data_IF_564881663590
#
_entry.id   IF_564881663590
#
_cell.length_a   1.000
_cell.length_b   1.000
_cell.length_c   1.000
_cell.angle_alpha   90.00
_cell.angle_beta   90.00
_cell.angle_gamma   90.00
#
_symmetry.space_group_name_H-M   'P 1'
#
loop_
_entity.id
_entity.type
_entity.pdbx_description
1 polymer ?
#
# COMPACT_ATOMS: atom_id res chain seq x y z
N UNK A 1 12.18 10.51 19.35
CA UNK A 1 11.50 11.16 17.97
C UNK A 1 10.01 9.73 17.84
N UNK A 2 9.18 10.45 18.00
CA UNK A 2 7.62 9.48 18.24
C UNK A 2 7.66 9.55 16.82
N UNK A 3 7.51 8.24 16.28
CA UNK A 3 6.97 7.49 15.01
C UNK A 3 5.74 7.42 15.45
N UNK A 4 4.55 8.87 14.82
CA UNK A 4 3.07 8.84 14.86
C UNK A 4 2.64 7.42 13.89
N UNK A 5 2.35 6.36 14.49
CA UNK A 5 1.61 5.22 14.08
C UNK A 5 0.74 5.57 13.55
N UNK A 6 0.38 5.66 12.46
CA UNK A 6 -1.25 5.93 11.93
C UNK A 6 -1.44 4.59 12.22
N UNK A 7 -2.00 4.50 12.90
CA UNK A 7 -3.09 3.66 13.52
C UNK A 7 -4.24 3.88 12.47
N UNK A 8 -4.96 2.69 11.70
CA UNK A 8 -6.22 2.64 10.73
C UNK A 8 -7.20 2.57 11.98
N UNK A 9 -7.75 4.14 11.90
CA UNK A 9 -8.57 4.35 13.21
C UNK A 9 -10.42 3.69 12.68
N UNK A 10 -10.19 2.25 13.39
CA UNK A 10 -11.59 2.23 13.78
C UNK A 10 -12.96 1.28 12.82
N UNK A 11 -11.88 0.67 12.00
CA UNK A 11 -11.88 0.00 10.61
C UNK A 11 -12.31 -1.31 10.80
N UNK A 12 -12.97 -2.79 10.46
CA UNK A 12 -12.85 -3.85 10.21
C UNK A 12 -11.77 -4.37 8.97
N UNK A 13 -11.31 -5.65 9.08
CA UNK A 13 -11.09 -6.02 8.11
C UNK A 13 -11.66 -6.49 6.78
N UNK A 14 -12.73 -6.46 7.29
CA UNK A 14 -14.51 -7.10 6.35
C UNK A 14 -14.58 -5.47 5.12
N UNK A 15 -14.34 -4.17 6.15
CA UNK A 15 -15.06 -3.30 5.81
C UNK A 15 -13.48 -2.69 4.98
N UNK A 16 -12.18 -2.82 4.80
CA UNK A 16 -11.17 -2.31 4.43
C UNK A 16 -11.23 -3.25 3.27
N UNK A 17 -11.34 -4.33 2.86
CA UNK A 17 -11.42 -5.65 1.78
C UNK A 17 -12.83 -4.99 1.04
N UNK A 18 -14.16 -4.55 1.24
CA UNK A 18 -15.17 -4.40 1.09
C UNK A 18 -14.41 -3.08 0.03
N UNK A 19 -14.11 -2.02 0.69
CA UNK A 19 -13.53 -0.68 -0.16
C UNK A 19 -12.63 -0.78 -0.73
N UNK A 20 -11.28 -1.93 -0.84
CA UNK A 20 -10.56 -1.93 -1.75
C UNK A 20 -11.28 -3.00 -3.03
N UNK A 21 -12.03 -3.55 -2.83
CA UNK A 21 -12.68 -4.15 -3.85
C UNK A 21 -13.96 -3.29 -4.89
N UNK A 22 -14.59 -2.29 -3.99
CA UNK A 22 -14.93 -0.87 -4.19
C UNK A 22 -14.26 -0.59 -5.63
N UNK A 23 -13.04 -0.03 -5.13
CA UNK A 23 -11.68 0.48 -6.13
C UNK A 23 -11.76 0.11 -6.95
N UNK A 24 -11.72 -1.22 -6.91
CA UNK A 24 -11.24 -2.44 -8.16
C UNK A 24 -12.47 -2.20 -8.93
N UNK A 25 -13.54 -1.80 -8.62
CA UNK A 25 -14.89 -1.89 -9.72
C UNK A 25 -15.28 -0.58 -10.14
N UNK A 26 -14.55 0.64 -9.58
CA UNK A 26 -14.52 1.73 -10.89
C UNK A 26 -14.19 1.68 -12.15
N UNK A 27 -15.00 2.21 -12.67
CA UNK A 27 -14.36 2.12 -14.34
C UNK A 27 -13.33 3.15 -14.41
N UNK A 28 -13.36 4.57 -13.96
CA UNK A 28 -11.93 5.01 -13.56
C UNK A 28 -10.88 4.86 -12.83
N UNK A 29 -10.08 3.78 -12.75
CA UNK A 29 -9.36 3.56 -12.21
C UNK A 29 -8.30 4.69 -11.45
N UNK A 30 -8.40 5.06 -10.34
CA UNK A 30 -7.62 6.17 -9.91
C UNK A 30 -6.43 5.45 -8.87
N UNK A 31 -5.14 5.72 -9.96
CA UNK A 31 -3.84 4.88 -9.22
C UNK A 31 -3.85 5.40 -7.68
N UNK A 32 -3.94 6.02 -7.07
CA UNK A 32 -3.76 6.98 -6.03
C UNK A 32 -4.82 6.31 -4.80
N UNK A 33 -6.00 6.42 -5.39
CA UNK A 33 -7.09 5.95 -4.41
C UNK A 33 -6.75 4.46 -4.40
N UNK A 34 -6.64 3.67 -5.27
CA UNK A 34 -6.37 2.17 -5.72
C UNK A 34 -5.08 2.07 -4.35
N UNK A 35 -4.33 2.28 -4.92
CA UNK A 35 -2.81 2.29 -4.15
C UNK A 35 -3.59 2.65 -2.19
N UNK A 36 -4.11 3.75 -2.18
CA UNK A 36 -4.48 3.85 -0.35
C UNK A 36 -5.17 2.52 -0.08
N UNK A 37 -5.99 2.22 -0.63
CA UNK A 37 -7.03 1.40 -0.82
C UNK A 37 -5.80 -0.09 -0.49
N UNK A 38 -5.07 -0.43 -0.89
CA UNK A 38 -4.30 -1.41 -0.94
C UNK A 38 -3.31 -1.27 0.67
N UNK A 39 -2.67 0.21 0.69
CA UNK A 39 -2.22 0.38 2.06
C UNK A 39 -2.95 0.42 3.32
N UNK A 40 -3.98 0.61 3.29
CA UNK A 40 -5.09 0.35 4.26
C UNK A 40 -5.57 -1.19 4.47
N UNK A 41 -5.36 -2.09 3.38
CA UNK A 41 -6.16 -3.28 3.74
C UNK A 41 -4.77 -4.31 4.36
N UNK A 42 -3.37 -3.61 3.81
CA UNK A 42 -2.06 -4.81 3.82
C UNK A 42 -1.66 -4.09 5.39
N UNK A 43 -1.83 -2.74 5.48
CA UNK A 43 -1.78 -2.51 7.20
C UNK A 43 -2.44 -3.33 8.35
N UNK A 44 -3.73 -3.44 7.95
CA UNK A 44 -4.45 -4.40 8.91
C UNK A 44 -4.01 -5.54 9.03
N UNK A 45 -4.14 -6.16 7.65
CA UNK A 45 -3.61 -7.56 7.24
C UNK A 45 -2.39 -8.19 7.93
N UNK A 46 -1.41 -6.83 8.32
CA UNK A 46 0.10 -7.15 8.65
C UNK A 46 -0.08 -7.08 10.53
N UNK A 47 -1.26 -6.38 10.88
CA UNK A 47 -1.17 -5.68 12.23
C UNK A 47 -2.08 -7.34 12.59
N UNK A 48 -3.01 -7.72 12.12
CA UNK A 48 -3.24 -9.12 12.50
C UNK A 48 -2.53 -10.09 12.78
N UNK A 49 -1.74 -10.41 11.82
CA UNK A 49 -0.31 -11.04 11.89
C UNK A 49 0.21 -10.94 12.48
N UNK A 50 1.06 -9.69 13.08
CA UNK A 50 1.77 -9.40 14.13
C UNK A 50 1.40 -10.03 15.39
N UNK A 51 -0.11 -9.24 15.62
CA UNK A 51 -1.00 -9.97 16.86
C UNK A 51 -1.04 -11.09 16.88
N UNK A 52 -0.76 -12.01 15.89
CA UNK A 52 -1.04 -13.25 15.67
C UNK A 52 0.66 -13.75 15.86
N UNK A 53 1.07 -13.37 15.67
CA UNK A 53 2.89 -13.85 15.34
C UNK A 53 3.44 -15.00 16.51
N UNK A 54 2.87 -15.33 17.66
CA UNK A 54 2.89 -17.03 18.37
C UNK A 54 2.42 -17.73 17.54
N UNK A 55 1.56 -17.34 16.77
CA UNK A 55 1.02 -18.73 16.24
C UNK A 55 1.23 -19.09 14.41
N UNK A 56 2.25 -17.56 13.61
CA UNK A 56 2.34 -17.82 12.78
C UNK A 56 3.31 -18.84 12.42
N UNK A 57 3.00 -19.62 10.79
CA UNK A 57 4.02 -20.70 10.37
C UNK A 57 4.86 -19.93 9.51
N UNK A 58 5.78 -20.90 9.63
CA UNK A 58 7.60 -20.41 8.49
C UNK A 58 6.92 -19.94 7.25
N UNK A 59 5.65 -20.76 6.59
CA UNK A 59 5.16 -20.06 5.76
C UNK A 59 4.62 -18.77 5.75
N UNK A 60 3.83 -18.19 6.51
CA UNK A 60 4.01 -16.76 6.68
C UNK A 60 4.41 -15.99 7.02
N UNK A 61 5.82 -16.69 7.48
CA UNK A 61 7.15 -15.38 7.73
C UNK A 61 7.46 -15.32 6.50
N UNK A 62 7.76 -16.67 5.44
CA UNK A 62 8.16 -16.11 3.89
C UNK A 62 7.65 -15.41 3.19
N UNK A 63 6.17 -15.20 3.20
CA UNK A 63 4.83 -14.05 2.65
C UNK A 63 5.11 -13.26 3.08
N UNK A 64 5.38 -12.99 4.47
CA UNK A 64 5.59 -11.05 4.95
C UNK A 64 7.02 -11.00 4.19
N UNK A 65 8.04 -11.75 4.48
CA UNK A 65 9.03 -11.43 3.44
C UNK A 65 9.25 -11.27 2.49
N UNK A 66 8.45 -11.36 1.49
CA UNK A 66 7.74 -11.19 -0.23
C UNK A 66 7.31 -10.20 -0.08
N UNK A 67 6.34 -10.02 0.90
CA UNK A 67 5.38 -8.80 0.73
C UNK A 67 6.53 -7.41 0.96
N UNK A 68 7.06 -7.70 1.82
CA UNK A 68 8.10 -6.40 2.51
C UNK A 68 9.54 -5.78 1.02
N UNK A 69 10.04 -6.95 0.19
CA UNK A 69 10.50 -6.74 -0.58
C UNK A 69 9.32 -6.52 -1.84
N UNK A 70 8.67 -6.39 -1.86
CA UNK A 70 7.51 -5.80 -3.01
C UNK A 70 7.63 -4.60 -2.85
N UNK A 71 7.29 -4.53 -1.47
CA UNK A 71 7.15 -2.84 -1.37
C UNK A 71 8.01 -1.83 -1.08
N UNK A 72 9.29 -2.46 -0.92
CA UNK A 72 10.39 -1.24 -1.35
C UNK A 72 11.17 -1.42 -2.75
N UNK A 73 10.09 -2.56 -3.23
CA UNK A 73 10.76 -2.34 -5.18
C UNK A 73 9.82 -1.15 -5.56
N UNK A 74 8.71 -1.27 -5.02
CA UNK A 74 7.30 -0.22 -5.51
C UNK A 74 7.70 1.17 -4.98
N UNK A 75 8.26 1.95 -4.24
CA UNK A 75 9.19 2.68 -3.53
C UNK A 75 10.27 3.32 -4.35
N UNK A 76 11.10 2.43 -4.90
CA UNK A 76 11.59 2.83 -6.09
C UNK A 76 11.34 3.12 -7.20
N UNK A 77 10.48 2.60 -7.59
CA UNK A 77 10.08 2.98 -9.12
C UNK A 77 8.72 4.05 -8.85
N UNK A 78 8.43 4.75 -7.73
CA UNK A 78 7.63 5.48 -7.46
C UNK A 78 8.42 6.99 -7.66
N UNK A 79 9.58 6.58 -6.83
CA UNK A 79 10.94 7.29 -6.87
C UNK A 79 11.24 8.21 -8.12
N UNK A 80 11.69 6.98 -9.01
CA UNK A 80 11.81 7.45 -10.47
C UNK A 80 10.95 7.98 -11.40
N UNK A 81 9.87 7.52 -11.07
CA UNK A 81 8.52 8.08 -11.92
C UNK A 81 8.64 9.38 -11.60
N UNK A 82 8.30 9.91 -10.55
CA UNK A 82 8.39 11.17 -9.82
C UNK A 82 10.08 12.39 -10.37
N UNK A 83 11.07 11.89 -10.29
CA UNK A 83 12.12 11.98 -11.13
C UNK A 83 12.12 12.34 -12.74
N UNK A 84 11.21 11.31 -13.44
CA UNK A 84 11.26 11.70 -14.79
C UNK A 84 9.96 12.61 -15.12
N UNK A 85 9.06 12.51 -13.95
CA UNK A 85 7.81 14.05 -14.25
C UNK A 85 8.46 15.00 -13.96
N UNK A 86 9.67 15.40 -13.27
CA UNK A 86 10.07 16.44 -13.03
C UNK A 86 11.12 17.04 -14.04
N UNK A 87 11.26 16.18 -14.92
CA UNK A 87 12.71 16.42 -16.31
C UNK A 87 12.13 16.33 -17.44
N UNK A 88 10.44 16.63 -18.02
CA UNK A 88 9.78 17.02 -18.76
C UNK A 88 9.76 18.35 -18.94
N UNK A 89 10.44 19.27 -19.61
CA UNK A 89 10.16 20.69 -19.44
C UNK A 89 9.18 20.75 -20.19
N UNK A 90 8.83 22.13 -19.43
CA UNK A 90 7.50 22.92 -20.40
C UNK A 90 7.82 22.82 -21.65
N UNK A 91 6.89 22.47 -22.97
CA UNK A 91 7.25 23.16 -24.25
C UNK A 91 6.31 23.95 -24.31
N UNK A 92 7.44 24.88 -24.92
CA UNK A 92 6.97 26.54 -25.02
C UNK A 92 5.78 26.24 -26.10
N UNK A 93 4.71 27.50 -25.70
CA UNK A 93 3.77 27.43 -26.70
C UNK A 93 3.58 28.64 -26.72
N UNK A 94 3.99 29.52 -27.86
CA UNK A 94 3.40 30.55 -28.68
C UNK A 94 3.66 31.86 -27.72
#
# INVERSE_FOLDING_TARGET
MSSKQQSTSGTSLTYDLFMHLEELRRPTQQPLRLNQSKVALTTHLITENIQNIQKCSNADLKAITRELQFKEQLRKEISSLKAAAKQSPKTQST
#
